data_IF_527806363173
#
_entry.id   IF_527806363173
#
_cell.length_a   1.000
_cell.length_b   1.000
_cell.length_c   1.000
_cell.angle_alpha   90.00
_cell.angle_beta   90.00
_cell.angle_gamma   90.00
#
_symmetry.space_group_name_H-M   'P 1'
#
loop_
_entity.id
_entity.type
_entity.pdbx_description
1 polymer ?
#
# COMPACT_ATOMS: atom_id res chain seq x y z
N UNK A 1 -24.77 -0.16 60.05
CA UNK A 1 -24.41 -0.99 59.20
C UNK A 1 -24.07 -0.27 57.66
N UNK A 2 -22.12 0.06 56.73
CA UNK A 2 -22.35 0.99 55.86
C UNK A 2 -21.74 0.24 54.99
N UNK A 3 -22.24 0.93 53.88
CA UNK A 3 -21.55 -0.08 52.77
C UNK A 3 -20.75 1.11 52.04
N UNK A 4 -19.56 0.97 52.17
CA UNK A 4 -18.90 2.10 51.64
C UNK A 4 -18.07 1.52 49.79
N UNK A 5 -18.60 2.47 48.86
CA UNK A 5 -18.84 2.43 47.88
C UNK A 5 -17.50 3.53 47.32
N UNK A 6 -16.02 2.98 47.04
CA UNK A 6 -14.82 3.83 46.83
C UNK A 6 -14.49 3.70 44.96
N UNK A 7 -14.58 4.14 44.58
CA UNK A 7 -14.18 4.13 42.54
C UNK A 7 -12.82 4.75 42.75
N UNK A 8 -12.00 3.94 42.43
CA UNK A 8 -10.47 4.12 41.93
C UNK A 8 -10.40 5.40 41.17
N UNK A 9 -9.48 6.52 41.23
CA UNK A 9 -9.80 7.81 40.24
C UNK A 9 -9.24 7.28 39.04
N UNK A 10 -10.53 7.89 38.37
CA UNK A 10 -10.02 8.03 36.28
C UNK A 10 -8.65 8.82 36.49
N UNK A 11 -7.79 7.98 35.78
CA UNK A 11 -6.52 8.76 35.51
C UNK A 11 -6.69 9.20 33.54
N UNK A 12 -7.61 9.50 33.21
CA UNK A 12 -8.19 9.83 32.09
C UNK A 12 -7.09 10.40 30.95
N UNK A 13 -6.24 11.11 32.09
CA UNK A 13 -4.93 11.45 30.90
C UNK A 13 -4.07 10.50 30.69
N UNK A 14 -4.05 9.25 31.23
CA UNK A 14 -3.06 8.32 31.75
C UNK A 14 -3.47 7.41 30.56
N UNK A 15 -4.83 7.03 30.23
CA UNK A 15 -5.60 6.14 29.20
C UNK A 15 -6.12 7.03 27.77
N UNK A 16 -5.58 8.25 27.57
CA UNK A 16 -5.63 8.97 26.65
C UNK A 16 -4.38 8.81 25.87
N UNK A 17 -2.98 9.14 26.52
CA UNK A 17 -1.94 9.10 26.71
C UNK A 17 -1.13 7.83 25.65
N UNK A 18 -1.96 6.48 26.54
CA UNK A 18 -1.94 4.84 26.95
C UNK A 18 -2.16 4.94 25.00
N UNK A 19 -3.20 5.30 24.79
CA UNK A 19 -4.15 5.05 23.54
C UNK A 19 -3.50 5.57 22.37
N UNK A 20 -2.80 7.11 22.68
CA UNK A 20 -2.74 7.81 21.30
C UNK A 20 -1.26 6.59 20.62
N UNK A 21 -0.45 6.47 22.04
CA UNK A 21 0.84 5.69 21.67
C UNK A 21 0.46 4.12 21.01
N UNK A 22 -0.82 3.66 21.22
CA UNK A 22 -1.21 2.72 20.61
C UNK A 22 -1.55 2.55 19.09
N UNK A 23 -2.11 3.91 19.03
CA UNK A 23 -2.77 4.26 17.58
C UNK A 23 -1.60 4.44 17.09
N UNK A 24 -0.58 5.60 17.44
CA UNK A 24 0.35 5.72 16.54
C UNK A 24 1.18 4.79 15.79
N UNK A 25 1.40 3.35 16.83
CA UNK A 25 2.14 2.71 16.47
C UNK A 25 1.61 1.29 15.32
N UNK A 26 0.11 1.52 15.60
CA UNK A 26 -0.65 0.34 14.70
C UNK A 26 -0.74 1.01 13.77
N UNK A 27 -1.52 2.42 13.59
CA UNK A 27 -1.79 2.71 12.32
C UNK A 27 -0.13 2.92 11.43
N UNK A 28 1.08 3.06 11.85
CA UNK A 28 2.76 2.84 11.35
C UNK A 28 2.79 1.50 10.76
N UNK A 29 1.86 0.81 11.67
CA UNK A 29 1.91 -0.82 10.90
C UNK A 29 1.00 -1.03 9.86
N UNK A 30 -0.18 -0.35 10.13
CA UNK A 30 -1.08 -0.53 8.82
C UNK A 30 -0.62 0.35 7.52
N UNK A 31 0.09 1.36 7.36
CA UNK A 31 0.79 1.94 6.59
C UNK A 31 1.83 1.44 6.12
N UNK A 32 2.59 0.24 6.71
CA UNK A 32 3.94 -0.55 6.28
C UNK A 32 2.78 -1.53 5.40
N UNK A 33 1.89 -2.28 6.13
CA UNK A 33 1.27 -3.39 5.49
C UNK A 33 0.50 -2.60 3.86
N UNK A 34 -0.11 -1.39 4.18
CA UNK A 34 -0.59 -1.13 2.92
C UNK A 34 0.22 -1.18 1.79
N UNK A 35 1.60 -0.22 2.06
CA UNK A 35 2.93 -0.07 1.09
C UNK A 35 3.27 -1.52 0.63
N UNK A 36 3.34 -2.54 1.31
CA UNK A 36 3.79 -4.11 0.71
C UNK A 36 2.83 -4.14 0.36
N UNK A 37 1.41 -4.06 0.48
CA UNK A 37 0.51 -4.86 -0.25
C UNK A 37 0.37 -4.19 -1.70
N UNK A 38 0.10 -2.52 -1.71
CA UNK A 38 0.18 -1.78 -2.95
C UNK A 38 1.29 -2.46 -3.97
N UNK A 39 2.32 -2.40 -3.78
CA UNK A 39 3.78 -2.78 -4.66
C UNK A 39 3.54 -3.83 -4.72
N UNK A 40 2.94 -5.40 -4.12
CA UNK A 40 2.83 -6.88 -4.57
C UNK A 40 1.68 -6.61 -5.64
N UNK A 41 0.58 -5.48 -5.40
CA UNK A 41 -0.54 -5.65 -6.36
C UNK A 41 -0.45 -5.30 -7.44
N UNK A 42 0.53 -4.33 -7.76
CA UNK A 42 1.15 -3.57 -8.94
C UNK A 42 2.08 -4.24 -9.51
N UNK A 43 3.17 -5.02 -8.81
CA UNK A 43 3.80 -6.03 -9.68
C UNK A 43 2.89 -7.56 -10.09
N UNK A 44 2.13 -7.76 -9.37
CA UNK A 44 0.67 -8.98 -9.82
C UNK A 44 -0.10 -8.39 -11.00
N UNK A 45 -0.55 -7.17 -11.19
CA UNK A 45 -1.33 -6.15 -12.43
C UNK A 45 0.08 -6.26 -13.52
N UNK A 46 0.87 -5.93 -13.20
CA UNK A 46 2.46 -6.39 -14.15
C UNK A 46 2.56 -8.02 -15.09
N UNK A 47 1.84 -8.61 -13.85
CA UNK A 47 2.32 -9.97 -14.26
C UNK A 47 1.15 -11.09 -14.64
N UNK A 48 -0.27 -10.24 -14.71
CA UNK A 48 -1.26 -10.28 -14.92
C UNK A 48 -1.71 -10.31 -16.59
N UNK A 49 -0.54 -9.12 -17.22
CA UNK A 49 -0.75 -8.66 -18.07
C UNK A 49 -1.97 -7.32 -17.97
N UNK A 50 -0.85 -5.87 -18.33
CA UNK A 50 -1.92 -4.94 -18.47
C UNK A 50 -2.66 -4.38 -19.69
N UNK A 51 -3.56 -4.23 -19.82
CA UNK A 51 -4.54 -3.84 -21.60
C UNK A 51 -3.59 -2.59 -21.68
N UNK A 52 -3.75 -2.29 -23.59
CA UNK A 52 -3.63 -3.28 -24.12
C UNK A 52 -3.28 -4.25 -24.75
N UNK A 53 -3.01 -5.49 -25.06
CA UNK A 53 -2.22 -6.30 -25.10
C UNK A 53 -0.87 -6.01 -26.23
N UNK A 54 0.09 -6.90 -26.47
CA UNK A 54 1.27 -6.20 -27.38
C UNK A 54 0.61 -7.03 -29.22
N UNK A 55 1.43 -6.15 -29.90
CA UNK A 55 0.81 -6.63 -31.37
C UNK A 55 1.47 -7.97 -31.72
N UNK A 56 1.10 -8.45 -32.79
CA UNK A 56 1.91 -9.57 -32.79
C UNK A 56 3.49 -9.25 -33.37
N UNK A 57 3.47 -8.67 -34.49
CA UNK A 57 5.20 -8.35 -34.47
C UNK A 57 6.01 -7.99 -33.12
N UNK A 58 5.42 -7.54 -32.03
CA UNK A 58 6.09 -7.53 -30.48
C UNK A 58 6.35 -8.47 -29.73
N UNK A 59 4.83 -9.40 -30.27
CA UNK A 59 5.24 -11.02 -29.19
C UNK A 59 6.22 -11.59 -29.91
N UNK A 60 6.16 -11.48 -31.26
CA UNK A 60 7.09 -12.22 -32.22
C UNK A 60 8.68 -12.15 -31.68
N UNK A 61 8.94 -10.83 -31.60
CA UNK A 61 10.32 -10.05 -31.01
C UNK A 61 10.28 -10.35 -29.72
N UNK A 62 9.56 -10.33 -28.84
CA UNK A 62 9.59 -10.76 -27.38
C UNK A 62 9.40 -11.60 -26.49
N UNK A 63 8.95 -12.72 -27.40
CA UNK A 63 8.90 -14.06 -27.11
C UNK A 63 7.82 -14.05 -25.98
N UNK A 64 7.43 -13.20 -25.72
CA UNK A 64 6.23 -13.23 -24.69
C UNK A 64 5.08 -12.47 -25.00
N UNK A 65 3.85 -12.75 -24.65
CA UNK A 65 2.63 -11.75 -24.57
C UNK A 65 1.88 -10.71 -23.78
N UNK A 66 2.88 -11.22 -22.72
CA UNK A 66 2.57 -10.44 -21.32
C UNK A 66 3.48 -8.85 -21.68
N UNK A 67 3.05 -7.44 -21.52
CA UNK A 67 3.54 -6.41 -21.61
C UNK A 67 4.11 -5.94 -20.47
N UNK A 68 5.35 -5.29 -20.58
CA UNK A 68 6.53 -4.87 -19.00
C UNK A 68 6.96 -6.26 -18.62
N UNK A 69 7.12 -7.18 -19.09
CA UNK A 69 7.62 -8.70 -18.26
C UNK A 69 8.97 -8.91 -19.19
N UNK A 70 9.18 -7.74 -20.10
CA UNK A 70 10.90 -8.70 -21.01
C UNK A 70 11.80 -9.90 -20.20
N UNK A 71 12.15 -8.52 -19.23
CA UNK A 71 13.25 -8.94 -18.58
C UNK A 71 12.81 -9.04 -17.07
N UNK A 72 11.48 -9.24 -16.73
CA UNK A 72 10.97 -8.28 -14.94
C UNK A 72 11.58 -7.20 -14.90
N UNK A 73 12.12 -6.42 -15.23
CA UNK A 73 12.99 -4.55 -15.00
C UNK A 73 12.21 -4.12 -15.39
N UNK A 74 10.73 -3.70 -15.51
CA UNK A 74 9.80 -3.32 -14.98
C UNK A 74 8.78 -3.39 -13.58
N UNK A 75 8.82 -4.66 -13.63
CA UNK A 75 8.29 -5.05 -12.46
C UNK A 75 9.18 -4.90 -11.30
N UNK A 76 10.57 -5.50 -11.38
CA UNK A 76 11.51 -4.98 -10.36
C UNK A 76 11.61 -3.41 -9.85
N UNK A 77 11.86 -2.96 -10.25
CA UNK A 77 11.88 -0.98 -10.27
C UNK A 77 10.61 -0.45 -9.29
N UNK A 78 9.30 -1.57 -9.10
CA UNK A 78 8.05 -1.06 -8.69
C UNK A 78 9.01 -0.82 -7.27
N UNK A 79 8.68 -0.17 -5.98
CA UNK A 79 8.85 -0.17 -4.72
C UNK A 79 8.18 0.45 -3.74
N UNK A 80 7.57 -0.03 -2.12
CA UNK A 80 7.36 0.67 -1.47
C UNK A 80 8.50 1.37 -0.68
N UNK A 81 8.47 2.23 -0.89
CA UNK A 81 9.21 3.73 0.00
C UNK A 81 8.49 3.67 1.37
N UNK A 82 8.70 3.11 2.63
CA UNK A 82 8.07 3.54 3.63
C UNK A 82 9.45 3.81 4.72
N UNK A 83 9.82 5.01 5.90
CA UNK A 83 10.91 5.17 6.80
C UNK A 83 11.71 5.64 6.61
N UNK A 84 11.79 6.45 5.40
CA UNK A 84 12.96 7.87 4.79
C UNK A 84 11.98 8.85 5.50
N UNK A 85 10.95 9.17 5.37
CA UNK A 85 10.58 10.34 5.91
C UNK A 85 9.81 9.94 7.20
N UNK A 86 10.05 10.94 8.20
CA UNK A 86 9.58 10.92 9.49
C UNK A 86 8.37 11.38 9.25
N UNK A 87 7.68 10.87 8.74
CA UNK A 87 6.06 10.98 8.64
C UNK A 87 4.97 9.81 8.24
N UNK A 88 3.81 10.54 8.38
CA UNK A 88 2.62 9.03 8.42
C UNK A 88 2.39 9.24 7.28
N UNK A 89 3.86 8.96 5.71
CA UNK A 89 3.41 8.70 4.70
C UNK A 89 4.41 7.93 3.92
N UNK A 90 3.32 6.78 3.21
CA UNK A 90 4.53 5.63 2.38
C UNK A 90 3.96 6.16 0.99
N UNK A 91 5.24 5.79 0.35
CA UNK A 91 5.41 5.98 -1.10
C UNK A 91 5.38 5.10 -1.89
N UNK A 92 4.38 4.66 -3.31
CA UNK A 92 4.85 3.49 -3.55
C UNK A 92 4.36 3.42 -5.33
N UNK A 93 6.16 3.26 -6.20
CA UNK A 93 6.15 3.29 -7.41
C UNK A 93 7.15 3.34 -8.13
N UNK A 94 7.47 3.65 -9.20
CA UNK A 94 9.15 3.59 -9.65
C UNK A 94 9.72 4.71 -9.27
N UNK A 95 10.98 4.81 -8.47
CA UNK A 95 11.43 6.01 -8.59
C UNK A 95 12.75 5.88 -9.46
N UNK A 96 13.37 7.05 -9.11
CA UNK A 96 15.12 7.06 -9.92
C UNK A 96 14.82 7.46 -11.67
N UNK A 97 15.80 7.12 -12.46
CA UNK A 97 15.91 7.41 -13.87
C UNK A 97 15.25 6.21 -14.22
N UNK A 98 14.35 5.29 -13.66
CA UNK A 98 13.06 4.67 -14.36
C UNK A 98 11.58 5.14 -14.51
N UNK A 99 11.79 6.05 -13.28
CA UNK A 99 10.57 6.83 -12.94
C UNK A 99 9.90 7.57 -14.49
N UNK A 100 10.83 8.02 -15.48
CA UNK A 100 10.36 8.43 -16.53
C UNK A 100 9.39 7.46 -17.68
N UNK A 101 10.43 6.15 -17.50
CA UNK A 101 9.76 4.95 -18.78
C UNK A 101 8.56 4.66 -17.63
N UNK A 102 8.51 4.38 -16.60
CA UNK A 102 7.43 3.95 -15.80
C UNK A 102 6.00 5.35 -15.99
N UNK A 103 6.32 6.15 -16.08
CA UNK A 103 5.31 7.44 -16.39
C UNK A 103 4.78 7.00 -17.72
N UNK A 104 5.83 6.46 -19.06
CA UNK A 104 4.99 6.49 -20.47
C UNK A 104 4.52 5.47 -20.12
N UNK A 105 4.03 4.63 -20.03
CA UNK A 105 3.63 3.21 -19.77
C UNK A 105 2.13 3.37 -19.03
N UNK A 106 2.33 4.48 -17.57
CA UNK A 106 1.47 4.70 -17.30
C UNK A 106 -0.06 5.38 -17.38
N UNK A 107 0.57 6.21 -18.08
CA UNK A 107 0.10 7.59 -18.72
C UNK A 107 -0.49 6.96 -20.29
N UNK A 108 0.63 6.47 -21.49
CA UNK A 108 0.85 6.43 -22.43
C UNK A 108 1.10 7.59 -22.98
N UNK A 109 1.77 7.68 -24.16
CA UNK A 109 2.13 8.74 -24.82
C UNK A 109 1.67 8.56 -26.58
N UNK A 110 2.16 9.14 -27.54
CA UNK A 110 1.37 9.53 -29.08
C UNK A 110 1.89 7.59 -29.36
N UNK A 111 2.78 7.18 -29.24
CA UNK A 111 3.10 6.06 -29.64
C UNK A 111 3.27 4.77 -29.04
N UNK A 112 2.80 4.99 -27.41
CA UNK A 112 3.07 4.09 -26.75
C UNK A 112 1.64 4.12 -25.88
N UNK A 113 1.18 2.89 -26.25
CA UNK A 113 -0.30 2.50 -25.62
C UNK A 113 -0.65 3.27 -23.86
N UNK A 114 -1.35 3.67 -23.31
CA UNK A 114 -1.12 3.75 -21.53
C UNK A 114 -1.78 2.24 -21.46
N UNK A 115 -1.08 1.80 -20.40
CA UNK A 115 -1.21 0.63 -19.96
C UNK A 115 -0.84 1.30 -18.06
N UNK A 116 -2.28 1.46 -17.57
CA UNK A 116 -2.11 1.77 -16.22
C UNK A 116 -1.55 0.55 -15.54
N UNK A 117 -1.07 0.78 -14.51
CA UNK A 117 -0.54 -0.44 -13.65
C UNK A 117 -0.38 -0.11 -12.00
N UNK A 118 -0.53 1.04 -11.89
CA UNK A 118 -0.29 1.82 -10.10
C UNK A 118 -1.99 2.46 -10.32
N UNK A 119 -2.56 3.30 -10.99
CA UNK A 119 -3.88 3.79 -10.60
C UNK A 119 -5.06 3.15 -10.82
N UNK A 120 -4.80 1.95 -11.78
CA UNK A 120 -5.51 0.74 -11.99
C UNK A 120 -5.81 -0.26 -10.89
N UNK A 121 -4.49 -0.60 -10.05
CA UNK A 121 -4.41 -1.53 -8.98
C UNK A 121 -4.72 -0.59 -7.55
N UNK A 122 -5.22 1.15 -7.52
CA UNK A 122 -5.63 1.55 -6.31
C UNK A 122 -6.79 1.88 -6.60
N UNK A 123 -7.28 1.97 -8.04
CA UNK A 123 -9.01 2.10 -8.39
C UNK A 123 -9.96 0.81 -7.66
N UNK A 124 -8.96 -0.54 -7.77
CA UNK A 124 -9.27 -1.91 -7.98
C UNK A 124 -10.35 -1.94 -6.69
N UNK A 125 -11.42 -2.25 -6.48
CA UNK A 125 -12.50 -2.24 -5.12
C UNK A 125 -11.87 -3.02 -4.26
N UNK A 126 -10.99 -4.05 -4.60
CA UNK A 126 -10.71 -5.32 -3.84
C UNK A 126 -9.37 -4.97 -2.95
N UNK A 127 -8.55 -4.07 -3.67
CA UNK A 127 -7.61 -3.34 -3.50
C UNK A 127 -7.70 -2.46 -1.98
N UNK A 128 -8.71 -1.40 -2.55
CA UNK A 128 -9.33 -0.35 -1.65
C UNK A 128 -9.95 -0.90 -0.38
N UNK A 129 -10.75 -2.00 -0.38
CA UNK A 129 -11.05 -2.98 0.51
C UNK A 129 -9.86 -3.68 1.78
N UNK A 130 -8.98 -3.90 1.24
CA UNK A 130 -7.73 -4.28 1.88
C UNK A 130 -7.01 -3.15 2.64
N UNK A 131 -6.80 -2.02 1.73
CA UNK A 131 -6.15 -0.57 2.56
C UNK A 131 -7.54 -0.39 3.74
N UNK A 132 -8.31 -0.46 3.29
CA UNK A 132 -9.66 -0.01 4.52
C UNK A 132 -9.45 -0.90 5.97
N UNK A 133 -9.66 -2.23 5.46
CA UNK A 133 -9.38 -3.22 6.72
C UNK A 133 -8.04 -3.54 7.43
N UNK A 134 -6.99 -2.63 6.86
CA UNK A 134 -5.73 -2.43 7.37
C UNK A 134 -5.55 -1.66 8.74
N UNK A 135 -5.99 -0.57 8.31
CA UNK A 135 -6.68 0.96 9.22
C UNK A 135 -7.96 0.51 10.44
N UNK A 136 -8.48 -0.05 9.74
CA UNK A 136 -9.76 -0.26 10.73
C UNK A 136 -9.29 -1.13 11.75
N UNK A 137 -8.46 -2.24 11.16
CA UNK A 137 -7.41 -3.08 12.63
C UNK A 137 -7.04 -2.41 13.17
N UNK A 138 -5.82 -1.63 12.42
CA UNK A 138 -5.08 -0.69 13.52
C UNK A 138 -6.26 0.18 14.34
N UNK A 139 -7.17 0.68 14.80
CA UNK A 139 -8.17 1.46 15.79
C UNK A 139 -8.63 0.51 16.56
N UNK A 140 -8.70 -0.97 15.95
CA UNK A 140 -9.46 -1.92 16.47
C UNK A 140 -8.23 -2.71 17.77
N UNK A 141 -7.26 -2.78 17.44
CA UNK A 141 -5.90 -3.06 18.27
C UNK A 141 -5.86 -2.20 18.53
N UNK A 142 -5.18 -0.92 18.82
CA UNK A 142 -5.34 0.41 19.34
C UNK A 142 -6.44 0.38 20.94
N UNK A 143 -8.00 0.19 20.56
CA UNK A 143 -8.56 0.04 21.53
C UNK A 143 -8.88 -1.26 22.35
N UNK A 144 -8.46 -2.32 21.60
CA UNK A 144 -8.08 -3.43 22.67
C UNK A 144 -7.48 -4.24 23.72
N UNK A 145 -6.26 -3.40 23.32
CA UNK A 145 -4.76 -3.45 23.75
C UNK A 145 -4.83 -2.72 24.98
N UNK A 146 -5.70 -2.54 25.84
CA UNK A 146 -5.75 -2.28 27.32
C UNK A 146 -5.09 -3.09 28.54
N UNK A 147 -4.20 -4.22 28.11
CA UNK A 147 -3.85 -5.11 28.94
C UNK A 147 -2.28 -5.50 29.20
N UNK A 148 -1.55 -4.66 28.50
CA UNK A 148 -0.54 -5.04 28.16
C UNK A 148 0.58 -4.72 29.05
N UNK A 149 0.18 -3.54 30.05
CA UNK A 149 1.15 -3.53 31.23
C UNK A 149 0.69 -3.81 32.50
#
# INVERSE_FOLDING_TARGET
MLLKIEVEGFEVAKDIAGFHERLDTNVRHALEKSAMFLERKTKDAITRGIPPPLKQATIRRKGSSTPLIDTGLMRSQIAADYGHLKSNVALVGVFGNRSRIAAYHEFGTRTIPQRSFLRSTVEDPLTENALTGYFLKAVEDSINDKHKV
#
